data_IF_237409653371
#
_entry.id   IF_237409653371
#
_cell.length_a   1.000
_cell.length_b   1.000
_cell.length_c   1.000
_cell.angle_alpha   90.00
_cell.angle_beta   90.00
_cell.angle_gamma   90.00
#
_symmetry.space_group_name_H-M   'P 1'
#
loop_
_entity.id
_entity.type
_entity.pdbx_description
1 polymer ?
#
# COMPACT_ATOMS: atom_id res chain seq x y z
N UNK A 1 -3.57 -59.72 48.69
CA UNK A 1 -4.53 -59.60 47.59
C UNK A 1 -5.07 -58.17 47.52
N UNK A 2 -4.35 -56.80 46.91
CA UNK A 2 -4.47 -57.21 45.09
C UNK A 2 -4.81 -55.73 45.12
N UNK A 3 -4.05 -54.41 44.33
CA UNK A 3 -4.00 -53.76 43.53
C UNK A 3 -5.44 -52.25 43.45
N UNK A 4 -5.35 -51.44 44.09
CA UNK A 4 -4.90 -49.82 43.02
C UNK A 4 -5.96 -49.60 42.06
N UNK A 5 -6.06 -48.62 42.74
CA UNK A 5 -7.08 -47.36 42.10
C UNK A 5 -6.15 -46.92 41.41
N UNK A 6 -6.82 -47.47 39.78
CA UNK A 6 -6.23 -46.48 39.03
C UNK A 6 -6.56 -45.08 38.35
N UNK A 7 -4.92 -44.41 38.55
CA UNK A 7 -5.58 -43.03 38.00
C UNK A 7 -6.44 -42.62 36.25
N UNK A 8 -7.73 -42.23 36.66
CA UNK A 8 -8.69 -41.93 35.33
C UNK A 8 -7.47 -41.03 34.72
N UNK A 9 -6.81 -41.73 33.68
CA UNK A 9 -6.32 -40.50 32.59
C UNK A 9 -7.66 -40.31 31.59
N UNK A 10 -7.82 -39.24 31.82
CA UNK A 10 -8.82 -38.44 30.81
C UNK A 10 -8.52 -38.34 29.61
N UNK A 11 -8.80 -39.32 28.62
CA UNK A 11 -8.10 -39.34 27.28
C UNK A 11 -7.97 -37.97 26.39
N UNK A 12 -6.95 -37.68 26.56
CA UNK A 12 -7.16 -36.05 25.66
C UNK A 12 -6.95 -36.88 24.06
N UNK A 13 -7.80 -36.57 23.47
CA UNK A 13 -7.34 -36.94 22.02
C UNK A 13 -6.36 -36.36 21.36
N UNK A 14 -5.80 -37.40 21.26
CA UNK A 14 -4.21 -37.87 19.71
C UNK A 14 -4.07 -36.79 19.44
N UNK A 15 -3.24 -35.26 18.93
CA UNK A 15 -2.58 -34.84 17.69
C UNK A 15 -3.07 -34.12 16.57
N UNK A 16 -3.73 -32.79 17.35
CA UNK A 16 -4.27 -32.03 16.18
C UNK A 16 -2.57 -32.40 15.38
N UNK A 17 -2.69 -32.64 14.15
CA UNK A 17 -2.09 -32.54 13.38
C UNK A 17 -1.88 -30.80 12.97
N UNK A 18 -0.31 -31.14 11.61
CA UNK A 18 -0.61 -29.25 11.04
C UNK A 18 -1.11 -28.81 9.68
N UNK A 19 -1.82 -30.04 9.27
CA UNK A 19 -2.72 -30.13 8.41
C UNK A 19 -3.98 -29.31 8.58
N UNK A 20 -4.62 -29.48 9.79
CA UNK A 20 -5.85 -29.48 10.58
C UNK A 20 -5.85 -27.36 10.50
N UNK A 21 -4.78 -26.48 10.28
CA UNK A 21 -4.53 -25.22 10.27
C UNK A 21 -4.91 -24.48 9.01
N UNK A 22 -4.91 -25.42 7.95
CA UNK A 22 -5.09 -24.59 6.58
C UNK A 22 -6.45 -24.92 6.01
N UNK A 23 -7.46 -25.48 7.04
CA UNK A 23 -8.58 -25.63 6.12
C UNK A 23 -9.59 -24.36 6.44
N UNK A 24 -9.09 -23.27 7.19
CA UNK A 24 -10.13 -22.22 7.26
C UNK A 24 -10.03 -20.93 6.36
N UNK A 25 -10.45 -21.71 4.62
CA UNK A 25 -10.61 -20.52 4.20
C UNK A 25 -12.18 -19.95 4.40
N UNK A 26 -12.20 -18.94 4.26
CA UNK A 26 -13.45 -18.11 4.77
C UNK A 26 -14.68 -19.07 3.42
N UNK A 27 -15.63 -19.64 4.46
CA UNK A 27 -16.74 -20.60 4.43
C UNK A 27 -17.61 -19.59 2.98
N UNK A 28 -18.04 -20.14 2.04
CA UNK A 28 -18.96 -20.03 0.63
C UNK A 28 -20.17 -19.51 1.02
N UNK A 29 -19.87 -18.62 1.58
CA UNK A 29 -21.43 -17.98 2.01
C UNK A 29 -20.41 -16.38 2.09
N UNK A 30 -19.72 -15.64 1.11
CA UNK A 30 -18.99 -14.58 1.80
C UNK A 30 -19.66 -13.51 1.09
N UNK A 31 -20.75 -12.99 1.35
CA UNK A 31 -20.71 -11.09 1.09
C UNK A 31 -19.91 -10.23 1.04
N UNK A 32 -17.98 -10.44 0.88
CA UNK A 32 -17.12 -10.00 1.10
C UNK A 32 -16.49 -9.29 -0.66
N UNK A 33 -16.86 -8.31 -0.47
CA UNK A 33 -16.21 -7.98 -1.96
C UNK A 33 -14.56 -8.82 -2.27
N UNK A 34 -14.96 -9.41 -3.54
CA UNK A 34 -13.62 -9.72 -4.36
C UNK A 34 -12.87 -8.94 -4.34
N UNK A 35 -11.68 -8.45 -3.49
CA UNK A 35 -10.65 -7.64 -4.05
C UNK A 35 -9.94 -8.19 -5.29
N UNK A 36 -9.46 -7.38 -6.62
CA UNK A 36 -8.31 -8.26 -7.37
C UNK A 36 -7.38 -7.03 -7.44
N UNK A 37 -6.08 -7.29 -6.98
CA UNK A 37 -5.27 -5.93 -6.48
C UNK A 37 -4.28 -5.90 -7.60
N UNK A 38 -4.39 -6.72 -8.51
CA UNK A 38 -4.09 -6.87 -9.79
C UNK A 38 -4.56 -5.64 -11.07
N UNK A 39 -5.80 -6.08 -10.80
CA UNK A 39 -6.52 -4.78 -12.00
C UNK A 39 -6.08 -3.77 -11.91
N UNK A 40 -5.99 -3.04 -13.31
CA UNK A 40 -6.14 -1.40 -13.45
C UNK A 40 -7.41 -1.01 -12.69
N UNK A 41 -6.76 0.28 -12.23
CA UNK A 41 -7.98 0.95 -11.88
C UNK A 41 -8.90 1.29 -12.80
N UNK A 42 -10.39 1.06 -12.75
CA UNK A 42 -11.53 1.49 -13.86
C UNK A 42 -12.41 2.33 -12.91
N UNK A 43 -12.55 3.51 -13.17
CA UNK A 43 -13.26 4.82 -13.18
C UNK A 43 -14.86 4.38 -13.22
N UNK A 44 -14.81 3.37 -14.47
CA UNK A 44 -16.73 3.05 -14.08
C UNK A 44 -17.23 3.63 -15.23
N UNK A 45 -18.59 4.16 -14.70
CA UNK A 45 -19.54 5.28 -15.54
C UNK A 45 -20.63 5.01 -14.97
N UNK A 46 -20.93 6.51 -14.92
CA UNK A 46 -22.30 6.86 -14.91
C UNK A 46 -22.04 8.70 -14.35
N UNK A 47 -23.05 8.98 -13.04
CA UNK A 47 -23.06 10.42 -12.88
C UNK A 47 -22.43 10.23 -11.10
N UNK A 48 -22.30 9.31 -10.67
CA UNK A 48 -21.56 9.33 -9.18
C UNK A 48 -20.36 9.50 -8.88
N UNK A 49 -20.06 10.73 -9.06
CA UNK A 49 -18.06 11.02 -8.64
C UNK A 49 -18.17 11.03 -7.34
N UNK A 50 -17.04 9.99 -7.25
CA UNK A 50 -16.51 9.89 -5.84
C UNK A 50 -15.20 9.01 -5.81
N UNK A 51 -14.31 8.92 -4.77
CA UNK A 51 -12.92 9.41 -4.74
C UNK A 51 -12.91 8.05 -4.08
N UNK A 52 -12.60 7.11 -4.71
CA UNK A 52 -12.06 5.52 -4.66
C UNK A 52 -10.26 5.27 -4.73
N UNK A 53 -9.71 4.64 -4.07
CA UNK A 53 -8.24 3.88 -4.02
C UNK A 53 -8.55 2.60 -4.91
N UNK A 54 -7.19 2.18 -5.63
CA UNK A 54 -7.20 1.50 -6.18
C UNK A 54 -5.28 0.89 -5.73
N UNK A 55 -5.17 -0.49 -5.61
CA UNK A 55 -3.52 -0.74 -5.43
C UNK A 55 -3.05 -1.07 -6.91
N UNK A 56 -1.87 -0.09 -6.78
CA UNK A 56 -0.85 0.00 -8.27
C UNK A 56 0.21 -1.17 -7.77
N UNK A 57 0.32 -2.08 -8.27
CA UNK A 57 1.56 -3.36 -7.99
C UNK A 57 2.35 -2.98 -8.37
N UNK A 58 2.93 -1.96 -9.48
CA UNK A 58 4.16 -1.45 -9.55
C UNK A 58 4.82 -0.43 -8.65
N UNK A 59 4.31 0.46 -8.25
CA UNK A 59 4.58 1.11 -7.09
C UNK A 59 4.34 0.96 -5.87
N UNK A 60 3.14 -0.40 -5.84
CA UNK A 60 2.86 -1.22 -3.88
C UNK A 60 2.61 -0.32 -3.40
N UNK A 61 1.69 0.75 -3.72
CA UNK A 61 1.18 1.31 -2.78
C UNK A 61 -0.73 1.74 -3.77
N UNK A 62 -1.60 2.24 -2.79
CA UNK A 62 -3.15 2.74 -3.40
C UNK A 62 -2.69 4.10 -3.47
N UNK A 63 -3.36 4.41 -4.52
CA UNK A 63 -4.00 5.64 -5.01
C UNK A 63 -5.25 6.14 -5.40
N UNK A 64 -5.61 7.61 -5.09
CA UNK A 64 -6.74 7.77 -5.02
C UNK A 64 -7.11 7.66 -6.76
N UNK A 65 -8.68 8.01 -7.25
CA UNK A 65 -8.87 7.57 -8.51
C UNK A 65 -10.52 8.25 -8.42
N UNK A 66 -11.17 8.79 -9.66
CA UNK A 66 -12.25 9.38 -9.55
C UNK A 66 -13.26 7.69 -10.14
N UNK A 67 -14.45 7.39 -9.73
CA UNK A 67 -14.94 6.77 -9.55
C UNK A 67 -16.56 7.01 -10.21
N UNK A 68 -17.14 7.17 -10.98
CA UNK A 68 -18.59 7.50 -11.32
C UNK A 68 -19.86 6.47 -11.01
N UNK A 69 -20.12 5.75 -10.04
CA UNK A 69 -21.32 4.76 -9.66
C UNK A 69 -21.64 3.14 -9.72
N UNK A 70 -20.93 3.81 -11.57
CA UNK A 70 -21.36 1.96 -11.57
C UNK A 70 -20.39 1.45 -12.59
N UNK A 71 -20.43 -0.07 -12.96
CA UNK A 71 -19.35 -0.77 -13.01
C UNK A 71 -17.91 -0.73 -13.04
N UNK A 72 -17.00 -0.78 -13.17
CA UNK A 72 -15.76 -0.71 -13.10
C UNK A 72 -14.98 -2.49 -12.52
N UNK A 73 -14.05 -2.39 -11.61
CA UNK A 73 -13.71 -3.89 -11.40
C UNK A 73 -13.22 -3.72 -9.87
N UNK A 74 -12.74 -5.08 -9.22
CA UNK A 74 -12.51 -5.40 -8.32
C UNK A 74 -11.08 -4.95 -7.25
N UNK A 75 -10.47 -3.92 -8.00
CA UNK A 75 -9.44 -3.12 -7.27
C UNK A 75 -9.80 -1.68 -7.01
N UNK A 76 -11.05 -1.43 -6.43
CA UNK A 76 -11.51 -0.41 -5.65
C UNK A 76 -12.29 -0.08 -4.37
N UNK A 77 -11.68 0.75 -3.54
CA UNK A 77 -11.39 0.32 -2.07
C UNK A 77 -12.45 2.48 -1.80
N UNK A 78 -12.58 2.40 -0.91
CA UNK A 78 -13.48 3.27 -0.21
C UNK A 78 -12.85 4.29 0.44
N UNK A 79 -11.43 3.72 1.39
CA UNK A 79 -10.29 4.44 2.40
C UNK A 79 -9.18 3.64 1.80
N UNK A 80 -8.23 4.31 1.95
CA UNK A 80 -6.93 4.12 1.28
C UNK A 80 -6.11 3.26 2.64
N UNK A 81 -6.11 2.65 3.96
CA UNK A 81 -6.32 2.28 5.09
C UNK A 81 -6.75 0.74 4.26
N UNK A 82 -8.35 0.64 3.70
CA UNK A 82 -8.84 -0.72 3.03
C UNK A 82 -7.85 -1.24 1.82
N UNK A 83 -7.36 -0.33 1.19
CA UNK A 83 -7.24 -0.73 0.16
C UNK A 83 -5.18 -1.30 0.41
N UNK A 84 -4.85 -0.93 1.26
CA UNK A 84 -3.22 -1.26 1.99
C UNK A 84 -3.24 -2.21 2.64
N UNK A 85 -4.56 -2.41 3.22
CA UNK A 85 -4.70 -3.86 4.41
C UNK A 85 -4.62 -4.93 2.86
N UNK A 86 -5.92 -4.74 2.19
CA UNK A 86 -6.25 -5.53 1.44
C UNK A 86 -4.81 -6.51 0.24
N UNK A 87 -4.39 -5.15 0.21
CA UNK A 87 -3.50 -5.43 -1.54
C UNK A 87 -1.78 -5.74 -0.86
N UNK A 88 -1.28 -5.08 -0.09
CA UNK A 88 -0.30 -5.14 0.62
C UNK A 88 0.44 -6.29 0.79
N UNK A 89 1.59 -6.78 0.13
CA UNK A 89 1.73 -8.45 0.25
C UNK A 89 2.46 -8.45 1.88
N UNK A 90 2.37 -9.18 2.83
CA UNK A 90 2.82 -9.78 4.11
C UNK A 90 4.59 -9.46 4.25
N UNK A 91 5.36 -9.98 2.99
CA UNK A 91 6.83 -10.15 2.98
C UNK A 91 7.05 -8.54 2.91
N UNK A 92 6.23 -7.45 2.79
CA UNK A 92 6.47 -6.02 3.14
C UNK A 92 7.41 -5.29 1.96
N UNK A 93 7.07 -4.51 1.60
CA UNK A 93 7.36 -3.15 1.44
C UNK A 93 8.07 -2.86 -0.01
N UNK A 94 7.76 -2.61 -1.14
CA UNK A 94 8.91 -2.35 -2.39
C UNK A 94 9.47 -1.27 -1.72
N UNK A 95 10.62 -1.15 -1.76
CA UNK A 95 11.59 -0.27 -0.50
C UNK A 95 11.92 0.94 -1.58
N UNK A 96 11.89 0.76 -2.80
CA UNK A 96 12.40 1.70 -4.12
C UNK A 96 11.50 2.56 -4.85
N UNK A 97 10.42 1.66 -4.50
CA UNK A 97 9.09 2.34 -5.35
C UNK A 97 8.76 1.46 -6.63
N UNK A 98 8.50 1.73 -7.75
CA UNK A 98 8.14 0.97 -8.73
C UNK A 98 9.68 0.43 -9.06
N UNK A 99 9.74 -1.03 -9.25
CA UNK A 99 10.86 -1.88 -9.70
C UNK A 99 11.42 -1.12 -11.24
N UNK A 100 12.58 -0.98 -10.92
CA UNK A 100 13.62 -0.46 -12.04
C UNK A 100 13.54 -1.05 -13.51
N UNK A 101 13.55 -0.25 -14.48
CA UNK A 101 12.94 -1.41 -16.00
C UNK A 101 14.83 -1.80 -15.84
N UNK A 102 16.14 -1.39 -15.44
CA UNK A 102 17.08 -1.82 -15.59
C UNK A 102 16.92 -3.38 -14.60
N UNK A 103 15.74 -3.76 -14.25
CA UNK A 103 16.35 -5.28 -13.19
C UNK A 103 17.22 -5.15 -12.52
N UNK A 104 18.02 -4.25 -11.84
CA UNK A 104 19.10 -3.77 -10.66
C UNK A 104 18.99 -4.81 -9.58
N UNK A 105 19.10 -5.83 -9.46
CA UNK A 105 19.58 -6.62 -8.16
C UNK A 105 20.77 -6.37 -7.69
N UNK A 106 21.46 -5.37 -7.33
CA UNK A 106 22.40 -4.38 -6.50
C UNK A 106 22.38 -4.46 -5.11
N UNK A 107 22.99 -5.14 -4.54
CA UNK A 107 22.99 -4.98 -2.96
C UNK A 107 24.36 -3.71 -2.85
N UNK A 108 23.90 -2.96 -2.41
CA UNK A 108 24.40 -2.00 -1.92
C UNK A 108 25.47 -1.83 -0.35
N UNK A 109 26.73 -1.65 -0.06
CA UNK A 109 27.14 -1.42 1.31
C UNK A 109 27.98 -0.53 1.09
N UNK A 110 27.26 0.92 1.89
CA UNK A 110 28.29 1.98 2.17
C UNK A 110 29.26 2.50 3.19
N UNK A 111 29.84 0.74 3.44
CA UNK A 111 31.25 0.48 4.50
C UNK A 111 32.26 -0.28 3.57
N UNK A 112 31.52 -1.71 2.58
CA UNK A 112 32.12 -2.21 1.35
C UNK A 112 32.86 -1.84 0.54
N UNK A 113 32.08 -0.52 0.41
CA UNK A 113 32.84 -0.09 -1.07
C UNK A 113 31.88 -0.07 -2.18
N UNK A 114 30.90 -0.53 -2.05
CA UNK A 114 29.78 -0.86 -3.38
C UNK A 114 28.84 0.67 -3.73
N UNK A 115 29.55 1.34 -3.89
CA UNK A 115 28.12 2.12 -4.21
C UNK A 115 27.25 2.36 -5.58
N UNK A 116 26.05 2.94 -5.55
CA UNK A 116 25.10 2.76 -6.26
C UNK A 116 25.34 3.34 -7.81
N UNK A 117 24.94 3.08 -8.76
CA UNK A 117 25.09 3.79 -10.04
C UNK A 117 24.84 5.21 -9.96
N UNK A 118 25.14 6.27 -11.00
CA UNK A 118 24.84 7.29 -11.06
C UNK A 118 22.96 7.50 -11.32
N UNK A 119 22.66 8.52 -10.46
CA UNK A 119 21.04 8.19 -10.38
C UNK A 119 20.67 7.46 -9.63
N UNK A 120 21.05 6.81 -8.69
CA UNK A 120 20.79 5.93 -7.48
C UNK A 120 21.46 5.89 -5.86
N UNK A 121 20.38 5.93 -4.96
CA UNK A 121 21.28 5.88 -3.60
C UNK A 121 20.83 4.75 -2.97
N UNK A 122 21.44 4.20 -2.59
CA UNK A 122 22.11 3.26 -1.39
C UNK A 122 20.23 3.27 -0.03
N UNK A 123 19.59 2.52 -0.08
CA UNK A 123 18.51 2.41 0.89
C UNK A 123 18.87 1.31 1.76
N UNK A 124 18.62 1.18 3.06
CA UNK A 124 19.03 0.35 4.17
C UNK A 124 17.75 -0.13 4.15
N UNK A 125 17.42 -1.81 4.26
CA UNK A 125 16.54 -2.13 4.60
C UNK A 125 16.43 -2.65 6.15
N UNK A 126 14.94 -2.80 7.03
CA UNK A 126 15.57 -3.47 8.21
C UNK A 126 15.82 -4.91 8.44
N UNK A 127 15.08 -5.41 7.62
CA UNK A 127 15.77 -6.68 7.36
C UNK A 127 17.21 -7.41 6.50
N UNK A 128 17.95 -6.12 6.59
CA UNK A 128 19.63 -6.09 6.32
C UNK A 128 20.28 -6.50 5.09
N UNK A 129 18.57 -6.66 3.81
CA UNK A 129 19.24 -6.03 2.47
C UNK A 129 19.19 -4.62 2.13
N UNK A 130 20.27 -4.33 1.78
CA UNK A 130 20.52 -2.89 1.32
C UNK A 130 19.79 -2.97 -0.24
N UNK A 131 19.60 -1.42 -0.72
CA UNK A 131 19.27 -2.00 -2.50
C UNK A 131 19.48 -0.35 -2.56
N UNK A 132 19.95 -0.83 -3.93
CA UNK A 132 20.17 1.01 -5.05
C UNK A 132 19.02 1.01 -5.52
N UNK A 133 18.21 2.30 -4.76
CA UNK A 133 16.67 2.94 -5.19
C UNK A 133 17.09 3.90 -6.02
N UNK A 134 16.35 4.14 -7.40
CA UNK A 134 16.52 5.09 -8.14
C UNK A 134 15.75 6.57 -7.34
N UNK A 135 17.37 7.47 -7.47
CA UNK A 135 17.61 8.37 -6.76
C UNK A 135 16.12 9.62 -7.44
N UNK A 136 15.26 9.50 -8.38
CA UNK A 136 14.22 10.16 -9.06
C UNK A 136 13.32 9.81 -7.75
N UNK A 137 13.03 8.19 -8.13
CA UNK A 137 11.93 7.83 -7.28
C UNK A 137 11.84 8.30 -5.94
N UNK A 138 12.89 8.06 -5.41
CA UNK A 138 13.05 8.35 -3.94
C UNK A 138 12.11 10.05 -3.58
N UNK A 139 13.08 10.93 -5.08
CA UNK A 139 12.56 12.18 -4.93
C UNK A 139 11.22 12.70 -5.18
N UNK A 140 10.64 11.78 -6.02
CA UNK A 140 9.05 11.90 -6.43
C UNK A 140 7.75 11.54 -4.97
N UNK A 141 8.67 10.74 -4.48
CA UNK A 141 7.77 10.29 -2.86
C UNK A 141 7.61 11.37 -2.13
N UNK A 142 9.31 11.74 -1.81
CA UNK A 142 9.78 12.44 -0.76
C UNK A 142 8.40 14.12 -0.86
N UNK A 143 8.75 14.54 -2.30
CA UNK A 143 7.67 15.80 -2.66
C UNK A 143 6.30 14.90 -2.41
N UNK A 144 5.88 14.18 -3.33
CA UNK A 144 4.49 13.89 -3.48
C UNK A 144 4.18 13.84 -2.10
N UNK A 145 4.40 12.88 -1.03
CA UNK A 145 4.23 12.53 0.40
C UNK A 145 4.28 14.03 1.21
N UNK A 146 4.95 14.99 0.73
CA UNK A 146 5.28 15.90 1.11
C UNK A 146 3.90 16.81 1.86
N UNK A 147 3.58 17.02 3.46
CA UNK A 147 2.77 17.87 3.60
C UNK A 147 2.62 19.43 3.68
N UNK A 148 3.57 19.90 2.75
CA UNK A 148 3.47 20.78 1.65
C UNK A 148 3.93 20.92 0.37
N UNK A 149 2.94 21.70 -0.32
CA UNK A 149 3.14 22.57 -1.83
C UNK A 149 4.22 23.11 -3.09
N UNK A 150 4.50 22.72 -3.69
CA UNK A 150 5.69 23.33 -4.71
C UNK A 150 5.52 24.94 -3.83
N UNK A 151 4.07 25.77 -3.65
CA UNK A 151 4.63 27.15 -3.74
C UNK A 151 4.31 27.21 -2.15
N UNK A 152 4.68 25.97 -1.16
CA UNK A 152 4.43 26.22 0.13
C UNK A 152 3.54 26.14 0.99
N UNK A 153 2.08 26.11 0.44
CA UNK A 153 0.71 26.42 0.65
C UNK A 153 0.65 24.44 1.75
N UNK A 154 -0.08 24.28 2.42
CA UNK A 154 -0.65 23.01 2.84
C UNK A 154 -0.83 22.09 2.16
N UNK A 155 -0.52 20.81 1.93
CA UNK A 155 -1.67 19.76 1.40
C UNK A 155 -2.71 19.47 2.21
N UNK A 156 -4.12 18.96 1.55
CA UNK A 156 -4.84 18.32 2.07
C UNK A 156 -4.54 17.05 2.32
N UNK A 157 -4.65 16.81 3.95
CA UNK A 157 -4.27 15.75 4.73
C UNK A 157 -5.72 14.96 4.85
N UNK A 158 -6.05 13.44 4.51
CA UNK A 158 -7.34 13.15 5.15
C UNK A 158 -7.64 13.51 6.53
N UNK A 159 -8.80 13.65 6.73
CA UNK A 159 -9.45 14.40 8.35
C UNK A 159 -9.41 12.76 9.11
N UNK A 160 -9.62 13.17 10.26
CA UNK A 160 -9.16 11.90 11.51
C UNK A 160 -7.68 11.66 11.68
N UNK A 161 -7.43 12.01 12.80
CA UNK A 161 -5.69 11.33 13.37
C UNK A 161 -5.01 12.71 13.38
N UNK A 162 -4.91 13.42 14.26
CA UNK A 162 -4.18 14.43 15.06
C UNK A 162 -2.94 13.72 15.26
N UNK A 163 -2.82 12.19 15.79
CA UNK A 163 -1.63 12.38 16.88
C UNK A 163 -0.97 11.35 15.91
N UNK A 164 -1.32 11.09 14.55
CA UNK A 164 -0.41 10.35 13.88
C UNK A 164 0.44 11.37 13.13
N UNK A 165 1.75 11.08 13.18
CA UNK A 165 2.95 11.68 12.77
C UNK A 165 3.46 11.37 11.23
N UNK A 166 2.28 10.42 10.67
CA UNK A 166 2.81 9.76 9.75
C UNK A 166 1.47 10.18 8.65
N UNK A 167 0.91 10.73 8.82
CA UNK A 167 -0.22 11.38 7.72
C UNK A 167 0.33 11.83 6.24
N UNK A 168 -0.14 11.30 5.42
CA UNK A 168 0.02 11.40 4.19
C UNK A 168 -0.52 12.24 3.36
N UNK A 169 -0.47 13.35 2.55
CA UNK A 169 -1.32 13.81 1.55
C UNK A 169 -2.55 12.57 0.94
N UNK A 170 -3.38 12.91 0.41
CA UNK A 170 -4.23 11.76 -0.23
C UNK A 170 -3.27 11.86 -1.84
N UNK A 171 -3.21 10.70 -1.96
CA UNK A 171 -1.74 11.04 -3.71
C UNK A 171 -2.85 10.35 -4.42
N UNK A 172 -2.95 10.95 -5.78
CA UNK A 172 -3.47 10.23 -7.31
C UNK A 172 -1.89 10.43 -7.93
N UNK A 173 -2.16 9.41 -9.14
CA UNK A 173 -1.50 9.60 -10.19
C UNK A 173 -1.55 11.04 -11.46
N UNK A 174 -2.75 11.22 -11.07
CA UNK A 174 -3.19 12.69 -11.96
C UNK A 174 -3.85 13.73 -11.36
N UNK A 175 -3.79 14.47 -11.84
CA UNK A 175 -5.01 15.61 -10.86
C UNK A 175 -6.54 15.15 -11.63
N UNK A 176 -6.49 14.77 -12.87
CA UNK A 176 -7.96 14.23 -13.12
C UNK A 176 -8.33 13.01 -12.12
N UNK A 177 -7.69 12.25 -11.79
CA UNK A 177 -8.22 11.26 -10.33
C UNK A 177 -8.36 11.89 -8.68
N UNK A 178 -7.76 13.11 -8.72
CA UNK A 178 -8.55 14.09 -7.44
C UNK A 178 -9.40 14.33 -7.61
N UNK A 179 -10.51 14.53 -6.39
CA UNK A 179 -11.46 15.67 -6.01
C UNK A 179 -10.58 16.29 -4.69
N UNK A 180 -10.39 17.32 -4.87
CA UNK A 180 -9.81 18.61 -3.86
C UNK A 180 -11.14 19.71 -3.99
N UNK A 181 -11.38 19.66 -2.28
CA UNK A 181 -12.55 20.44 -1.98
C UNK A 181 -12.36 21.68 -2.81
N UNK A 182 -13.45 22.11 -2.32
CA UNK A 182 -13.63 23.91 -2.34
C UNK A 182 -12.33 24.64 -2.17
N UNK A 183 -11.64 24.82 -1.14
CA UNK A 183 -10.46 25.52 -0.89
C UNK A 183 -9.10 24.92 -1.09
N UNK A 184 -9.25 23.85 -2.21
CA UNK A 184 -8.23 23.49 -2.47
C UNK A 184 -7.74 22.95 -4.06
N UNK A 185 -6.67 23.35 -4.30
CA UNK A 185 -6.27 23.06 -5.61
C UNK A 185 -6.00 21.79 -6.02
N UNK A 186 -5.53 21.39 -7.16
CA UNK A 186 -4.96 19.97 -7.36
C UNK A 186 -3.86 20.39 -8.01
N UNK A 187 -2.26 19.74 -7.37
CA UNK A 187 -1.32 20.31 -8.00
C UNK A 187 -0.23 19.25 -8.80
N UNK A 188 0.06 18.86 -9.46
CA UNK A 188 0.78 17.97 -10.93
C UNK A 188 2.35 17.85 -9.87
N UNK A 189 2.39 16.84 -8.98
CA UNK A 189 3.84 17.39 -8.21
C UNK A 189 4.91 16.58 -9.37
N UNK A 190 4.58 15.62 -9.55
CA UNK A 190 5.52 15.02 -10.77
C UNK A 190 4.82 13.95 -11.96
N UNK A 191 4.92 13.63 -12.81
CA UNK A 191 4.92 12.08 -13.95
C UNK A 191 4.13 11.76 -13.08
N UNK A 192 4.02 10.88 -12.04
CA UNK A 192 3.29 10.02 -11.01
C UNK A 192 2.58 10.20 -9.60
N UNK A 193 2.80 11.44 -9.27
CA UNK A 193 1.72 12.13 -8.37
C UNK A 193 1.25 13.39 -8.40
N UNK A 194 0.09 13.48 -8.16
CA UNK A 194 -0.74 14.66 -7.71
C UNK A 194 -1.41 14.55 -6.71
N UNK A 195 -1.36 16.01 -6.16
CA UNK A 195 -2.03 15.92 -4.67
C UNK A 195 -2.81 17.46 -4.58
N UNK A 196 -3.48 17.15 -3.75
CA UNK A 196 -4.46 18.34 -3.44
C UNK A 196 -3.72 19.38 -2.04
N UNK A 197 -4.02 20.72 -2.63
CA UNK A 197 -3.18 22.11 -2.01
C UNK A 197 -4.13 22.79 -1.65
N UNK A 198 -3.91 23.76 -0.10
CA UNK A 198 -4.78 24.64 -0.09
C UNK A 198 -4.64 25.98 -0.97
N UNK A 199 -5.36 26.32 -1.00
CA UNK A 199 -5.30 27.97 -1.55
C UNK A 199 -4.93 29.35 -0.81
#
# INVERSE_FOLDING_TARGET
MIFGVACVILALPLAVTQKDIWSSGPEPNSNYPIYNCDQKKDSGYGYGLSQKYYYDNVYGWCFAFKYYGQGGNGNRFDSFDRCMSSCRPADGYKMCGPVDPLNLPYSCNEVEGRPCPHGYTCKNSPVGHNQCCSSYYLWIEKHGRSSRCKDGSQAVLPEEQPWNPYITPKLAKSCNDLICGRNARCEQTSKVYAKCCKM
#
